data_IF_918851986380
#
_entry.id   IF_918851986380
#
_cell.length_a   1.000
_cell.length_b   1.000
_cell.length_c   1.000
_cell.angle_alpha   90.00
_cell.angle_beta   90.00
_cell.angle_gamma   90.00
#
_symmetry.space_group_name_H-M   'P 1'
#
loop_
_entity.id
_entity.type
_entity.pdbx_description
1 polymer ?
#
# COMPACT_ATOMS: atom_id res chain seq x y z
N UNK A 1 9.08 9.74 7.14
CA UNK A 1 7.97 8.87 8.45
C UNK A 1 6.84 9.26 8.74
N UNK A 2 5.90 7.60 9.10
CA UNK A 2 4.78 8.26 8.81
C UNK A 2 4.14 7.90 10.16
N UNK A 3 3.15 9.55 11.07
CA UNK A 3 2.73 8.81 12.17
C UNK A 3 1.32 9.18 12.77
N UNK A 4 0.91 8.16 12.72
CA UNK A 4 -0.45 7.88 13.42
C UNK A 4 -0.71 7.71 14.41
N UNK A 5 -1.82 8.06 15.11
CA UNK A 5 -2.74 8.58 16.32
C UNK A 5 -4.47 8.84 16.32
N UNK A 6 -4.76 8.00 16.02
CA UNK A 6 -6.27 7.54 15.63
C UNK A 6 -7.13 7.09 16.24
N UNK A 7 -8.39 6.99 16.13
CA UNK A 7 -9.49 5.66 16.22
C UNK A 7 -10.71 6.24 15.55
N UNK A 8 -10.99 4.76 15.06
CA UNK A 8 -12.48 4.87 14.07
C UNK A 8 -13.14 3.63 14.79
N UNK A 9 -14.38 4.49 14.92
CA UNK A 9 -15.58 3.77 15.06
C UNK A 9 -16.34 3.22 13.76
N UNK A 10 -16.62 1.82 14.02
CA UNK A 10 -17.46 1.35 13.07
C UNK A 10 -18.48 0.21 13.95
N UNK A 11 -19.33 0.33 14.07
CA UNK A 11 -20.32 -0.27 15.33
C UNK A 11 -19.73 -0.48 16.32
N UNK A 12 -19.87 -1.96 16.17
CA UNK A 12 -19.24 -2.81 17.40
C UNK A 12 -17.37 -2.79 16.70
N UNK A 13 -16.93 -2.52 15.95
CA UNK A 13 -15.48 -2.92 15.95
C UNK A 13 -15.00 -1.41 16.46
N UNK A 14 -13.59 -1.15 16.70
CA UNK A 14 -12.73 0.05 17.54
C UNK A 14 -11.33 -0.18 16.97
N UNK A 15 -11.00 0.57 15.88
CA UNK A 15 -9.33 0.59 15.45
C UNK A 15 -9.02 1.83 16.36
N UNK A 16 -7.79 1.46 17.11
CA UNK A 16 -6.92 2.68 17.76
C UNK A 16 -5.79 2.06 17.24
N UNK A 17 -4.88 2.97 16.97
CA UNK A 17 -3.92 3.39 16.21
C UNK A 17 -3.19 4.13 16.81
N UNK A 18 -1.82 4.22 17.89
CA UNK A 18 -0.96 4.91 18.13
C UNK A 18 0.11 4.23 18.06
N UNK A 19 0.67 4.79 16.71
CA UNK A 19 2.10 4.44 16.07
C UNK A 19 3.04 5.07 15.28
N UNK A 20 4.40 5.35 15.38
CA UNK A 20 4.82 6.03 13.90
C UNK A 20 5.37 4.70 13.48
N UNK A 21 5.51 4.67 12.22
CA UNK A 21 5.83 3.92 10.89
C UNK A 21 7.48 4.74 10.17
N UNK A 22 8.61 4.04 10.78
CA UNK A 22 9.37 4.55 10.80
C UNK A 22 11.02 4.12 9.35
N UNK A 23 9.94 2.84 9.20
CA UNK A 23 10.48 1.79 8.25
C UNK A 23 10.04 2.56 6.74
N UNK A 24 10.99 2.07 5.79
CA UNK A 24 11.36 2.58 4.30
C UNK A 24 9.97 1.59 3.89
N UNK A 25 9.70 -0.15 4.33
CA UNK A 25 8.67 -0.50 3.99
C UNK A 25 8.07 -1.00 5.97
N UNK A 26 7.18 -0.51 5.88
CA UNK A 26 6.40 -0.84 7.15
C UNK A 26 4.92 -2.28 7.09
N UNK A 27 5.72 -3.03 7.43
CA UNK A 27 4.50 -4.52 7.25
C UNK A 27 3.55 -3.87 8.46
N UNK A 28 2.23 -4.03 8.09
CA UNK A 28 0.82 -4.10 8.81
C UNK A 28 0.30 -5.73 8.52
N UNK A 29 0.73 -6.17 9.89
CA UNK A 29 0.80 -7.75 9.98
C UNK A 29 -0.36 -7.87 11.12
N UNK A 30 -1.14 -9.50 10.50
CA UNK A 30 -2.15 -9.80 11.74
C UNK A 30 -2.93 -10.60 10.97
N UNK A 31 -4.14 -10.81 11.63
CA UNK A 31 -5.64 -11.98 11.81
C UNK A 31 -6.59 -10.87 10.79
N UNK A 32 -7.19 -11.79 9.55
CA UNK A 32 -7.90 -10.95 8.97
C UNK A 32 -9.29 -10.62 9.69
N UNK A 33 -9.86 -9.27 9.57
CA UNK A 33 -10.43 -8.40 10.49
C UNK A 33 -9.61 -7.58 11.90
N UNK A 34 -8.78 -7.37 11.57
CA UNK A 34 -7.93 -7.03 12.34
C UNK A 34 -7.38 -5.39 12.16
N UNK A 35 -8.21 -5.03 11.24
CA UNK A 35 -7.90 -3.49 10.73
C UNK A 35 -6.63 -3.14 10.26
N UNK A 36 -6.41 -3.73 9.40
CA UNK A 36 -5.31 -3.75 8.40
C UNK A 36 -5.53 -2.62 7.06
N UNK A 37 -6.59 -3.16 6.62
CA UNK A 37 -7.52 -2.05 5.45
C UNK A 37 -7.60 -1.48 6.19
N UNK A 38 -8.76 -1.04 6.92
CA UNK A 38 -8.70 -0.33 7.86
C UNK A 38 -7.79 1.06 8.31
N UNK A 39 -6.46 1.04 8.44
CA UNK A 39 -5.29 1.30 9.01
C UNK A 39 -5.08 2.11 7.41
N UNK A 40 -4.68 1.61 6.43
CA UNK A 40 -4.42 2.11 4.62
C UNK A 40 -5.62 2.81 4.40
N UNK A 41 -7.17 2.46 4.52
CA UNK A 41 -8.24 3.19 4.01
C UNK A 41 -8.41 4.59 5.04
N UNK A 42 -8.19 4.75 6.08
CA UNK A 42 -7.53 6.08 7.11
C UNK A 42 -6.32 7.34 6.50
N UNK A 43 -5.36 6.86 6.26
CA UNK A 43 -3.85 6.77 5.82
C UNK A 43 -4.72 7.58 3.80
N UNK A 44 -5.22 6.42 3.57
CA UNK A 44 -5.47 6.80 2.06
C UNK A 44 -6.69 8.34 2.02
N UNK A 45 -7.32 8.06 3.27
CA UNK A 45 -8.54 9.21 3.65
C UNK A 45 -10.18 8.43 2.75
N UNK A 46 -9.99 7.51 2.28
CA UNK A 46 -11.04 6.62 1.97
C UNK A 46 -12.50 6.12 3.16
N UNK A 47 -11.04 5.98 4.57
CA UNK A 47 -11.97 6.19 5.89
C UNK A 47 -11.78 7.61 6.37
N UNK A 48 -12.77 8.22 7.28
CA UNK A 48 -11.94 9.34 8.01
C UNK A 48 -12.36 8.94 9.50
N UNK A 49 -10.91 9.11 10.25
CA UNK A 49 -11.27 8.53 12.04
C UNK A 49 -12.11 9.62 12.85
N UNK A 50 -12.88 9.21 13.52
CA UNK A 50 -13.37 9.53 14.44
C UNK A 50 -12.56 10.45 15.63
N UNK A 51 -11.25 10.39 16.05
CA UNK A 51 -10.62 11.12 16.26
C UNK A 51 -9.28 11.44 16.09
N UNK A 52 -8.47 11.93 16.59
CA UNK A 52 -6.70 11.75 16.29
C UNK A 52 -6.37 12.50 15.35
N UNK A 53 -5.27 11.97 14.90
CA UNK A 53 -4.06 13.05 13.10
C UNK A 53 -3.58 11.32 12.84
N UNK A 54 -3.20 11.92 11.45
CA UNK A 54 -2.56 11.52 10.50
C UNK A 54 -1.83 12.25 10.06
N UNK A 55 -0.22 11.75 10.06
CA UNK A 55 0.66 13.17 9.33
C UNK A 55 1.69 12.10 8.30
N UNK A 56 2.25 12.43 7.61
CA UNK A 56 3.06 12.44 7.14
C UNK A 56 4.42 12.86 6.87
N UNK A 57 5.34 12.69 6.98
CA UNK A 57 6.72 13.87 7.39
C UNK A 57 5.87 14.86 7.98
N UNK A 58 6.02 16.24 7.32
CA UNK A 58 5.78 17.83 8.16
C UNK A 58 4.05 17.81 7.70
N UNK A 59 3.60 16.63 6.85
CA UNK A 59 2.33 16.82 6.32
C UNK A 59 1.35 16.26 7.15
N UNK A 60 0.12 16.91 7.69
CA UNK A 60 -1.24 16.50 8.51
C UNK A 60 -2.04 16.66 7.40
N UNK A 61 -2.42 15.05 7.01
CA UNK A 61 -3.77 15.00 6.17
C UNK A 61 -5.11 14.76 7.59
N UNK A 62 -4.75 14.34 8.36
CA UNK A 62 -6.06 14.31 9.12
C UNK A 62 -5.60 14.82 10.25
N UNK A 63 -6.37 15.78 11.10
CA UNK A 63 -6.30 16.20 12.15
C UNK A 63 -8.02 16.43 12.85
N UNK A 64 -8.68 16.61 13.83
CA UNK A 64 -9.35 16.33 14.68
C UNK A 64 -9.87 17.57 15.62
N UNK A 65 -8.75 17.56 15.86
CA UNK A 65 -8.46 18.72 16.94
C UNK A 65 -7.64 20.26 15.80
N UNK A 66 -7.41 20.12 14.78
CA UNK A 66 -7.46 21.57 14.04
C UNK A 66 -8.09 21.43 12.82
N UNK A 67 -9.19 20.14 12.92
CA UNK A 67 -10.11 20.46 11.66
C UNK A 67 -9.84 20.15 10.33
N UNK A 68 -8.95 19.36 10.25
CA UNK A 68 -7.69 18.83 8.80
C UNK A 68 -8.31 17.76 8.76
N UNK A 69 -8.76 17.46 7.36
CA UNK A 69 -9.15 16.78 6.63
C UNK A 69 -8.50 16.71 5.02
N UNK A 70 -7.70 16.14 5.09
CA UNK A 70 -6.91 16.32 3.35
C UNK A 70 -7.54 15.39 2.40
N UNK A 71 -8.76 15.85 1.46
CA UNK A 71 -9.14 15.01 0.59
C UNK A 71 -8.09 14.26 -0.46
N UNK A 72 -8.82 13.21 -0.75
CA UNK A 72 -8.43 11.75 -0.92
C UNK A 72 -7.33 12.21 -2.39
N UNK A 73 -7.47 13.10 -3.34
CA UNK A 73 -6.92 13.65 -4.25
C UNK A 73 -5.85 13.94 -4.03
N UNK A 74 -5.84 14.52 -2.64
CA UNK A 74 -4.69 15.88 -2.58
C UNK A 74 -3.50 14.82 -1.67
N UNK A 75 -3.92 13.97 -0.82
CA UNK A 75 -2.97 13.10 0.06
C UNK A 75 -1.92 12.70 -1.04
N UNK A 76 -1.84 12.52 -2.42
CA UNK A 76 -0.91 11.98 -2.69
C UNK A 76 -0.27 10.77 -2.56
N UNK A 77 -1.57 9.97 -2.18
CA UNK A 77 -1.08 8.62 -2.48
C UNK A 77 -1.00 7.83 -3.16
N UNK A 78 -0.50 6.68 -3.31
CA UNK A 78 -0.52 5.54 -4.40
C UNK A 78 -0.99 4.09 -3.42
N UNK A 79 -2.54 4.02 -4.00
CA UNK A 79 -2.99 2.75 -3.57
C UNK A 79 -3.17 1.89 -4.46
N UNK A 80 -2.90 0.88 -3.88
CA UNK A 80 -3.19 -0.66 -4.45
C UNK A 80 -4.26 -1.40 -3.30
N UNK A 81 -5.48 -1.76 -3.49
CA UNK A 81 -6.63 -1.93 -2.72
C UNK A 81 -6.65 -3.56 -3.25
N UNK A 82 -7.03 -4.49 -2.19
CA UNK A 82 -6.79 -5.88 -2.16
C UNK A 82 -8.24 -6.17 -3.26
N UNK A 83 -9.25 -5.52 -3.54
CA UNK A 83 -10.23 -5.77 -4.46
C UNK A 83 -9.97 -4.90 -5.79
N UNK A 84 -8.82 -5.33 -6.48
CA UNK A 84 -8.35 -4.62 -7.39
C UNK A 84 -9.42 -4.13 -8.64
N UNK A 85 -9.43 -2.63 -8.55
CA UNK A 85 -10.00 -1.58 -9.58
C UNK A 85 -9.20 -1.17 -10.75
N UNK A 86 -9.39 -1.47 -11.87
CA UNK A 86 -8.77 -0.92 -12.94
C UNK A 86 -9.80 -0.42 -13.47
N UNK A 87 -9.03 0.71 -14.26
CA UNK A 87 -10.19 1.86 -15.52
C UNK A 87 -10.75 0.50 -17.06
N UNK A 88 -11.96 -0.10 -16.73
CA UNK A 88 -12.35 -1.05 -17.62
C UNK A 88 -12.74 -0.28 -18.92
N UNK A 89 -12.39 1.15 -19.14
CA UNK A 89 -12.82 1.41 -20.73
C UNK A 89 -10.69 1.86 -21.36
N UNK A 90 -10.11 1.82 -20.38
CA UNK A 90 -8.65 2.17 -20.87
C UNK A 90 -8.30 0.67 -20.77
N UNK A 91 -6.80 0.60 -21.43
CA UNK A 91 -6.25 -0.25 -22.05
C UNK A 91 -5.28 -0.18 -20.68
N UNK A 92 -3.96 -1.86 -21.09
CA UNK A 92 -3.53 -2.14 -19.14
C UNK A 92 -2.54 -0.80 -19.73
N UNK A 93 -1.89 -0.47 -20.65
CA UNK A 93 -0.54 0.71 -20.54
C UNK A 93 -1.04 1.92 -20.26
N UNK A 94 -3.01 2.52 -20.76
CA UNK A 94 -3.37 3.52 -20.27
C UNK A 94 -3.81 3.41 -18.46
N UNK A 95 -4.26 2.23 -18.19
CA UNK A 95 -3.99 2.38 -16.70
C UNK A 95 -2.52 2.39 -15.55
N UNK A 96 -1.65 1.64 -16.10
CA UNK A 96 -0.41 2.40 -15.51
C UNK A 96 0.46 3.54 -15.57
N UNK A 97 -0.18 3.99 -16.30
CA UNK A 97 -0.03 5.55 -17.06
C UNK A 97 -0.59 6.68 -16.44
N UNK A 98 -1.71 6.41 -16.08
CA UNK A 98 -3.01 7.43 -15.30
C UNK A 98 -2.78 8.15 -14.52
N UNK A 99 -1.64 7.74 -13.35
CA UNK A 99 -1.18 8.71 -12.14
C UNK A 99 0.40 8.97 -13.00
N UNK A 100 0.78 9.29 -13.88
CA UNK A 100 2.09 9.67 -14.52
C UNK A 100 1.62 10.92 -14.19
N UNK A 101 3.18 11.51 -13.66
CA UNK A 101 3.27 13.16 -13.52
C UNK A 101 4.90 13.05 -14.06
N UNK A 102 4.79 14.38 -13.95
CA UNK A 102 6.24 15.18 -14.93
C UNK A 102 7.29 14.58 -13.54
N UNK A 103 8.47 14.18 -13.85
CA UNK A 103 9.68 13.96 -12.42
C UNK A 103 9.44 12.31 -12.07
N UNK A 104 8.36 11.46 -12.48
CA UNK A 104 8.20 10.02 -12.57
C UNK A 104 9.73 9.39 -12.53
N UNK A 105 10.20 8.49 -11.59
CA UNK A 105 11.25 8.03 -11.02
C UNK A 105 11.68 7.18 -11.79
N UNK A 106 10.41 5.75 -12.26
CA UNK A 106 10.64 4.79 -12.85
C UNK A 106 10.15 4.74 -14.67
N UNK A 107 10.46 4.34 -15.23
CA UNK A 107 9.85 4.35 -16.73
C UNK A 107 9.04 3.03 -17.00
N UNK A 108 8.32 2.96 -17.86
CA UNK A 108 7.30 1.96 -18.05
C UNK A 108 7.65 0.80 -18.54
N UNK A 109 8.82 1.01 -19.35
CA UNK A 109 9.30 -0.09 -19.79
C UNK A 109 10.14 -1.32 -18.70
N UNK A 110 10.76 -0.41 -17.47
CA UNK A 110 11.23 -0.89 -16.42
C UNK A 110 9.90 -1.84 -15.38
N UNK A 111 8.94 -0.97 -15.41
CA UNK A 111 8.21 -1.47 -14.25
C UNK A 111 7.05 -2.90 -15.06
N UNK A 112 7.38 -2.69 -16.56
CA UNK A 112 6.27 -3.28 -17.07
C UNK A 112 6.99 -4.74 -17.26
N UNK A 113 8.38 -4.86 -17.41
CA UNK A 113 9.13 -6.14 -17.32
C UNK A 113 9.23 -6.81 -16.30
N UNK A 114 9.37 -5.73 -14.99
CA UNK A 114 9.51 -6.09 -13.50
C UNK A 114 8.44 -6.64 -13.55
N UNK A 115 7.26 -6.70 -13.64
CA UNK A 115 5.86 -7.50 -13.77
C UNK A 115 5.23 -8.04 -14.19
N UNK A 116 6.45 -8.47 -15.70
CA UNK A 116 5.68 -9.58 -16.19
C UNK A 116 4.46 -8.75 -16.97
N UNK A 117 3.98 -7.61 -17.58
CA UNK A 117 2.87 -7.32 -18.23
C UNK A 117 2.99 -6.44 -19.31
N UNK A 118 4.17 -7.10 -19.76
CA UNK A 118 4.52 -6.29 -21.22
C UNK A 118 3.63 -7.12 -22.14
N UNK A 119 3.51 -8.26 -22.08
CA UNK A 119 2.66 -8.63 -23.21
C UNK A 119 1.64 -8.12 -23.32
N UNK A 120 0.61 -7.55 -22.00
CA UNK A 120 -0.61 -7.30 -22.14
C UNK A 120 -0.65 -6.08 -22.17
N UNK A 121 0.65 -5.18 -22.63
CA UNK A 121 0.24 -3.39 -22.36
C UNK A 121 -0.56 -3.04 -23.35
N UNK A 122 -1.24 -3.40 -23.99
CA UNK A 122 -2.69 -3.26 -24.89
C UNK A 122 -3.83 -3.78 -25.48
N UNK A 123 -3.68 -4.95 -24.21
CA UNK A 123 -5.54 -5.76 -23.78
C UNK A 123 -5.49 -4.67 -23.27
N UNK A 124 -7.22 -5.05 -23.29
CA UNK A 124 -8.11 -4.63 -22.73
C UNK A 124 -8.54 -5.44 -20.60
N UNK A 125 -8.62 -4.57 -19.95
CA UNK A 125 -7.83 -4.93 -18.65
C UNK A 125 -9.87 -6.10 -18.42
N UNK A 126 -10.84 -6.04 -18.72
CA UNK A 126 -11.57 -7.16 -19.16
C UNK A 126 -11.12 -8.65 -19.59
N UNK A 127 -9.69 -8.91 -20.25
CA UNK A 127 -8.94 -10.05 -20.48
C UNK A 127 -8.55 -10.85 -19.78
N UNK A 128 -7.92 -9.63 -18.62
CA UNK A 128 -6.59 -10.24 -17.35
C UNK A 128 -7.43 -11.26 -16.43
N UNK A 129 -6.44 -12.39 -16.11
CA UNK A 129 -6.77 -13.14 -15.55
C UNK A 129 -6.67 -11.93 -13.97
N UNK A 130 -7.14 -12.82 -12.74
CA UNK A 130 -7.05 -12.44 -11.40
C UNK A 130 -5.35 -11.64 -10.84
N UNK A 131 -4.54 -12.45 -11.22
CA UNK A 131 -3.39 -11.84 -11.22
C UNK A 131 -2.87 -10.99 -12.15
N UNK A 132 -2.79 -11.34 -13.28
CA UNK A 132 -2.66 -10.21 -14.29
C UNK A 132 -2.74 -8.56 -13.91
N UNK A 133 -4.55 -9.16 -13.32
CA UNK A 133 -5.16 -7.35 -13.09
C UNK A 133 -4.39 -6.77 -11.88
N UNK A 134 -3.92 -7.50 -10.85
CA UNK A 134 -3.04 -7.32 -9.60
C UNK A 134 -1.87 -6.96 -9.98
N UNK A 135 -1.31 -7.65 -11.07
CA UNK A 135 -0.13 -6.97 -11.19
C UNK A 135 0.31 -5.61 -12.20
N UNK A 136 -0.76 -5.42 -13.09
CA UNK A 136 -1.31 -4.14 -13.40
C UNK A 136 -1.68 -2.75 -12.40
N UNK A 137 -2.41 -3.41 -11.62
CA UNK A 137 -2.29 -2.08 -10.39
C UNK A 137 -1.18 -2.05 -9.66
N UNK A 138 -0.49 -3.22 -9.24
CA UNK A 138 1.00 -2.57 -8.61
C UNK A 138 1.40 -1.58 -9.73
N UNK A 139 1.77 -2.04 -11.17
CA UNK A 139 2.32 -1.02 -12.00
C UNK A 139 1.90 0.41 -11.78
N UNK A 140 0.70 0.18 -12.17
CA UNK A 140 0.20 1.60 -11.52
C UNK A 140 0.41 2.74 -10.52
N UNK A 141 0.13 1.51 -9.70
CA UNK A 141 0.48 2.28 -8.36
C UNK A 141 2.33 2.59 -7.99
N UNK A 142 3.26 2.02 -8.84
CA UNK A 142 4.20 2.28 -9.25
C UNK A 142 4.88 3.27 -9.66
N UNK A 143 4.00 3.46 -11.36
CA UNK A 143 4.30 4.58 -11.49
C UNK A 143 3.72 6.41 -11.39
N UNK A 144 2.64 6.09 -9.94
CA UNK A 144 1.89 6.90 -9.37
C UNK A 144 3.56 7.94 -8.77
N UNK A 145 3.62 9.20 -8.77
CA UNK A 145 4.61 9.87 -8.38
C UNK A 145 4.26 10.26 -6.92
N UNK A 146 3.86 9.19 -5.87
CA UNK A 146 3.03 9.71 -4.77
C UNK A 146 3.91 9.52 -3.41
N UNK A 147 3.74 10.37 -2.52
CA UNK A 147 4.47 10.27 -1.49
C UNK A 147 4.71 9.60 -0.61
N UNK A 148 3.72 8.15 -0.64
CA UNK A 148 3.62 7.00 0.10
C UNK A 148 3.00 6.10 -1.01
N UNK A 149 3.39 5.05 -0.84
CA UNK A 149 2.72 3.56 -1.39
C UNK A 149 2.01 2.64 -0.28
N UNK A 150 0.77 2.71 -0.49
CA UNK A 150 -0.47 1.78 0.27
C UNK A 150 -0.82 0.14 -0.26
N UNK A 151 0.06 -0.15 -0.26
CA UNK A 151 0.00 -2.16 -0.48
C UNK A 151 -1.02 -2.93 0.27
N UNK A 152 -2.26 -3.28 -0.06
CA UNK A 152 -3.02 -3.93 0.38
C UNK A 152 -2.97 -5.49 -0.31
N UNK A 153 -2.47 -6.76 0.35
CA UNK A 153 -2.17 -7.98 -0.02
C UNK A 153 -1.70 -8.10 -1.78
N UNK A 154 -0.95 -7.27 -2.34
CA UNK A 154 -0.64 -7.17 -3.46
C UNK A 154 -0.07 -7.88 -4.03
N UNK A 155 0.27 -9.49 -3.88
CA UNK A 155 0.69 -10.65 -4.24
C UNK A 155 -0.40 -11.53 -4.06
N UNK A 156 -1.17 -11.51 -3.43
CA UNK A 156 -2.39 -12.47 -2.83
C UNK A 156 -2.63 -13.33 -4.06
N UNK A 157 -3.06 -12.77 -5.42
CA UNK A 157 -3.69 -13.40 -6.41
C UNK A 157 -2.38 -13.84 -7.42
N UNK A 158 -1.59 -13.53 -7.11
CA UNK A 158 -0.18 -13.54 -7.96
C UNK A 158 0.51 -15.27 -7.37
N UNK A 159 1.09 -16.44 -8.16
CA UNK A 159 1.56 -17.61 -7.92
C UNK A 159 3.07 -17.70 -7.08
N UNK A 160 2.95 -18.38 -6.63
CA UNK A 160 4.30 -18.81 -5.71
C UNK A 160 5.84 -18.35 -6.52
N UNK A 161 5.51 -18.55 -7.02
CA UNK A 161 7.19 -18.68 -8.67
C UNK A 161 7.29 -17.17 -9.06
N UNK A 162 5.97 -16.67 -9.30
CA UNK A 162 6.05 -15.32 -9.71
C UNK A 162 6.06 -14.41 -8.63
N UNK A 163 5.74 -14.31 -7.61
CA UNK A 163 5.98 -13.92 -6.55
C UNK A 163 6.94 -13.60 -5.78
N UNK A 164 8.14 -15.00 -6.01
CA UNK A 164 9.49 -14.76 -5.32
C UNK A 164 10.34 -14.13 -6.60
N UNK A 165 9.64 -13.66 -7.65
CA UNK A 165 10.48 -13.54 -8.74
C UNK A 165 10.38 -11.65 -8.44
N UNK A 166 9.07 -11.55 -8.42
CA UNK A 166 8.67 -9.87 -7.91
C UNK A 166 9.31 -9.35 -6.60
N UNK A 167 9.16 -10.02 -5.49
CA UNK A 167 9.78 -9.67 -4.28
C UNK A 167 11.07 -8.79 -4.11
N UNK A 168 12.32 -9.55 -4.73
CA UNK A 168 13.49 -8.52 -5.13
C UNK A 168 13.78 -7.13 -5.72
N UNK A 169 12.13 -6.91 -6.70
CA UNK A 169 12.01 -6.12 -7.35
C UNK A 169 11.52 -4.72 -6.22
N UNK A 170 10.86 -5.39 -5.32
CA UNK A 170 9.89 -4.79 -4.62
C UNK A 170 11.11 -4.02 -3.48
N UNK A 171 12.21 -4.90 -2.99
CA UNK A 171 13.10 -4.84 -2.69
C UNK A 171 13.91 -3.26 -3.05
N UNK A 172 14.31 -3.56 -4.39
CA UNK A 172 14.89 -2.41 -5.21
C UNK A 172 13.87 -1.30 -5.33
N UNK A 173 12.96 -1.28 -5.60
CA UNK A 173 11.93 -0.03 -5.73
C UNK A 173 12.01 0.57 -4.32
N UNK A 174 12.32 -0.10 -2.73
CA UNK A 174 12.35 0.26 -1.68
C UNK A 174 13.31 1.14 -1.54
N UNK A 175 14.62 0.91 -2.30
CA UNK A 175 15.95 1.28 -2.20
C UNK A 175 16.20 2.53 -3.41
N UNK A 176 15.28 2.43 -4.40
CA UNK A 176 15.86 3.23 -4.97
C UNK A 176 15.05 4.49 -5.32
N UNK A 177 13.48 4.61 -5.06
CA UNK A 177 12.66 5.28 -5.14
C UNK A 177 12.51 5.85 -3.34
N UNK A 178 13.01 5.62 -2.53
CA UNK A 178 12.91 6.46 -1.26
C UNK A 178 11.16 6.86 -0.79
N UNK A 179 10.66 6.40 -1.32
CA UNK A 179 9.03 6.90 -1.10
C UNK A 179 8.92 5.33 0.11
N UNK A 180 8.33 6.01 1.30
CA UNK A 180 7.92 5.10 2.26
C UNK A 180 6.75 4.02 1.52
N UNK A 181 6.61 2.97 2.34
CA UNK A 181 5.63 1.86 1.54
C UNK A 181 4.94 1.41 2.99
N UNK A 182 3.24 1.11 2.95
CA UNK A 182 2.71 0.38 3.80
C UNK A 182 2.41 -0.69 3.25
N UNK A 183 2.68 -1.43 3.76
CA UNK A 183 2.25 -2.98 3.02
C UNK A 183 1.64 -4.50 4.19
N UNK A 184 0.16 -4.21 3.77
CA UNK A 184 -0.85 -5.59 4.19
C UNK A 184 0.10 -7.12 3.75
N UNK A 185 0.03 -7.54 4.57
CA UNK A 185 0.09 -9.01 4.01
C UNK A 185 -0.03 -9.96 5.40
N UNK A 186 -0.45 -11.25 4.92
CA UNK A 186 -0.88 -12.19 6.26
C UNK A 186 0.83 -13.54 5.96
N UNK A 187 1.57 -13.18 4.49
CA UNK A 187 2.39 -13.94 4.49
C UNK A 187 3.87 -13.65 5.20
N UNK A 188 4.09 -14.62 6.19
CA UNK A 188 5.37 -13.92 6.71
C UNK A 188 6.79 -14.16 6.07
N UNK A 189 6.66 -14.47 5.08
CA UNK A 189 7.76 -15.12 4.31
C UNK A 189 7.91 -13.18 3.33
N UNK A 190 6.79 -12.89 3.02
CA UNK A 190 7.15 -11.27 2.41
C UNK A 190 7.35 -10.56 3.39
N UNK A 191 7.10 -10.38 4.14
CA UNK A 191 7.24 -9.52 5.96
C UNK A 191 8.92 -9.62 6.23
N UNK A 192 9.43 -11.14 6.08
CA UNK A 192 11.30 -11.13 6.49
C UNK A 192 11.70 -10.85 5.11
N UNK A 193 11.16 -10.73 3.32
CA UNK A 193 12.09 -10.58 2.58
C UNK A 193 11.97 -9.32 2.82
N UNK A 194 10.62 -7.76 2.62
CA UNK A 194 10.46 -6.67 2.69
C UNK A 194 10.69 -5.86 3.47
N UNK A 195 10.28 -6.09 4.76
CA UNK A 195 9.64 -5.22 5.47
C UNK A 195 10.82 -4.59 6.98
N UNK A 196 11.20 -3.29 6.46
CA UNK A 196 12.41 -2.93 7.76
C UNK A 196 11.14 -2.92 9.27
N UNK A 197 10.42 -2.76 9.37
CA UNK A 197 9.46 -2.64 10.66
C UNK A 197 7.44 -3.04 10.69
N UNK A 198 7.66 -3.82 11.06
CA UNK A 198 6.14 -4.48 11.36
C UNK A 198 5.48 -3.55 12.57
N UNK A 199 4.31 -3.77 12.51
CA UNK A 199 3.29 -3.37 12.85
C UNK A 199 2.32 -4.60 13.63
N UNK A 200 2.08 -5.59 14.38
CA UNK A 200 1.44 -6.12 14.30
C UNK A 200 -0.25 -5.45 15.35
N UNK A 201 -1.26 -5.99 14.25
CA UNK A 201 -2.52 -5.62 14.70
C UNK A 201 -3.34 -6.45 15.26
N UNK A 202 -4.37 -6.84 16.28
CA UNK A 202 -5.56 -7.78 16.69
C UNK A 202 -6.30 -6.91 17.64
N UNK A 203 -7.54 -7.48 16.70
CA UNK A 203 -8.79 -6.45 17.35
C UNK A 203 -8.85 -5.22 17.31
N UNK A 204 -8.50 -4.82 16.37
CA UNK A 204 -8.55 -3.21 16.37
C UNK A 204 -7.46 -2.61 17.07
N UNK A 205 -6.36 -3.17 17.58
CA UNK A 205 -5.24 -2.23 18.22
C UNK A 205 -3.74 -3.02 17.99
N UNK A 206 -2.75 -1.99 18.01
CA UNK A 206 -1.11 -2.41 17.92
C UNK A 206 -1.17 -3.39 19.11
N UNK A 207 -0.66 -4.33 19.19
CA UNK A 207 0.22 -5.24 20.20
C UNK A 207 1.07 -5.79 20.09
N UNK A 208 1.93 -5.25 18.99
CA UNK A 208 3.69 -5.27 18.55
C UNK A 208 4.02 -4.73 17.31
N UNK A 209 5.32 -3.65 17.83
CA UNK A 209 6.20 -3.30 16.84
C UNK A 209 7.35 -3.39 16.89
N UNK A 210 7.97 -3.48 15.67
CA UNK A 210 9.63 -3.36 16.02
C UNK A 210 10.30 -4.42 14.87
N UNK A 211 11.39 -5.14 14.40
CA UNK A 211 11.75 -5.69 13.58
C UNK A 211 11.38 -7.06 13.23
N UNK A 212 11.02 -6.97 11.77
CA UNK A 212 11.05 -8.80 11.64
C UNK A 212 10.70 -9.45 12.11
N UNK A 213 12.36 -9.79 12.69
CA UNK A 213 12.59 -11.27 13.55
C UNK A 213 12.27 -11.12 14.74
N UNK A 214 11.99 -9.69 15.35
CA UNK A 214 11.29 -9.75 17.02
C UNK A 214 10.11 -9.95 16.68
N UNK A 215 9.05 -9.18 15.73
CA UNK A 215 7.74 -9.77 15.81
C UNK A 215 6.89 -10.95 14.71
N UNK A 216 7.63 -11.25 14.36
CA UNK A 216 7.14 -12.44 13.58
C UNK A 216 8.05 -13.65 13.70
N UNK A 217 7.95 -14.33 14.77
CA UNK A 217 8.40 -15.49 14.56
C UNK A 217 8.17 -16.84 14.48
#
# INVERSE_FOLDING_TARGET
MIALDFLIEQGEFVLEVSQQLTGRITALFGPSGAGKTTTLDAIAGLRTPSRGSIAIDDHVLFSSATRIDVPVHKRHVGYVAQDVSLFPHLSVKRNVLYGRREGQRMSLPTVAAMLEIEPLLDRGVSQLSGGERQRVALARALMSSAAVLLLDEPLAAVDLELRRRILPYLERVRDELRVPIVYVTHAREEVHALADFVVMLERGRVVQSGEPAEVIR
#
